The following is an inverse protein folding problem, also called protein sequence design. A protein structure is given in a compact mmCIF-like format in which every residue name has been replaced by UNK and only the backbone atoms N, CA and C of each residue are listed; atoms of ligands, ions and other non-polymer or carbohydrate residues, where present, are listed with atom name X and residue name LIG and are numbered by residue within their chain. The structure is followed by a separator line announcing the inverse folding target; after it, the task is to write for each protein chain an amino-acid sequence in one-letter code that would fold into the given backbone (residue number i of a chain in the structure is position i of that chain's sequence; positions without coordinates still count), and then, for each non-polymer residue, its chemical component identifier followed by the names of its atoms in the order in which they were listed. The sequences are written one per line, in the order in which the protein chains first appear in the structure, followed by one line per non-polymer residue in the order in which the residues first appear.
data_IF_899720089696
#
_entry.id   IF_899720089696
#
_cell.length_a   1.000
_cell.length_b   1.000
_cell.length_c   1.000
_cell.angle_alpha   90.00
_cell.angle_beta   90.00
_cell.angle_gamma   90.00
#
_symmetry.space_group_name_H-M   'P 1'
#
loop_
_entity.id
_entity.type
_entity.pdbx_description
1 polymer ?
#
# COMPACT_ATOMS: atom_id res chain seq x y z
N UNK A 1 -9.23 18.36 24.33
CA UNK A 1 -7.16 18.43 24.43
C UNK A 1 -6.61 17.11 23.92
N UNK A 2 -6.12 17.46 22.45
CA UNK A 2 -5.57 16.68 21.67
C UNK A 2 -4.15 16.23 22.19
N UNK A 3 -4.94 14.86 23.08
CA UNK A 3 -3.06 13.76 23.32
C UNK A 3 -2.05 13.89 22.02
N UNK A 4 -1.18 14.35 22.37
CA UNK A 4 -0.54 14.67 20.61
C UNK A 4 0.45 12.75 21.30
N UNK A 5 -0.08 11.85 20.57
CA UNK A 5 0.43 10.36 21.04
C UNK A 5 1.48 10.21 20.50
N UNK A 6 2.74 9.58 20.80
CA UNK A 6 4.12 9.79 20.25
C UNK A 6 4.23 8.84 19.23
N UNK A 7 4.89 9.49 17.89
CA UNK A 7 5.64 8.93 16.78
C UNK A 7 5.91 7.45 16.93
N UNK A 8 4.92 6.42 16.14
CA UNK A 8 5.34 5.27 15.69
C UNK A 8 6.30 4.76 15.02
N UNK A 9 7.38 3.71 15.72
CA UNK A 9 8.18 3.90 15.04
C UNK A 9 8.35 1.59 14.44
N UNK A 10 8.74 1.46 13.69
CA UNK A 10 8.38 -0.25 13.65
C UNK A 10 10.35 -1.10 13.21
N UNK A 11 10.65 -1.74 14.18
CA UNK A 11 11.84 -2.60 13.70
C UNK A 11 12.30 -2.66 12.29
N UNK A 12 13.92 -2.47 11.92
CA UNK A 12 13.79 -2.33 10.32
C UNK A 12 13.73 -3.95 10.04
N UNK A 13 14.58 -4.80 10.63
CA UNK A 13 15.03 -6.11 10.28
C UNK A 13 14.39 -6.61 11.14
N UNK A 14 13.71 -8.52 11.09
CA UNK A 14 13.63 -9.04 12.28
C UNK A 14 11.83 -9.61 11.62
N UNK A 15 11.74 -11.01 12.50
CA UNK A 15 10.48 -11.33 12.34
C UNK A 15 9.96 -11.95 13.71
N UNK A 16 9.11 -11.60 14.59
CA UNK A 16 8.00 -10.48 13.65
C UNK A 16 8.59 -9.02 13.91
N UNK A 17 8.16 -8.41 13.49
CA UNK A 17 8.07 -6.88 13.34
C UNK A 17 7.51 -6.02 14.58
N UNK A 18 8.32 -5.75 15.37
CA UNK A 18 7.66 -4.97 16.48
C UNK A 18 7.52 -3.70 16.04
N UNK A 19 6.83 -2.97 16.92
CA UNK A 19 6.31 -1.92 17.12
C UNK A 19 6.27 -1.02 18.51
N UNK A 20 6.77 0.31 18.69
CA UNK A 20 7.07 1.00 19.93
C UNK A 20 6.92 2.38 18.98
N UNK A 21 6.86 3.00 20.15
CA UNK A 21 6.40 4.70 20.11
C UNK A 21 7.55 5.08 20.95
N UNK A 22 7.83 6.42 20.23
CA UNK A 22 9.20 6.44 20.94
C UNK A 22 9.59 8.63 20.41
N UNK A 23 10.15 9.19 21.08
CA UNK A 23 10.50 11.09 21.03
C UNK A 23 12.03 11.07 21.68
N UNK A 24 12.96 11.61 20.81
CA UNK A 24 13.73 12.28 21.04
C UNK A 24 13.82 13.21 22.30
N UNK A 25 14.59 12.82 23.31
CA UNK A 25 14.96 13.81 24.42
C UNK A 25 15.33 14.93 23.75
N UNK A 26 14.95 16.34 24.48
CA UNK A 26 15.78 17.15 24.09
C UNK A 26 16.51 17.98 25.16
N UNK A 27 15.56 17.92 26.30
CA UNK A 27 16.53 18.24 27.43
C UNK A 27 15.96 17.58 28.92
N UNK A 28 17.10 17.37 29.46
CA UNK A 28 16.47 16.41 31.06
C UNK A 28 17.31 17.22 32.10
N UNK A 29 16.11 17.31 33.17
CA UNK A 29 16.39 17.76 34.50
C UNK A 29 16.38 17.28 35.49
N UNK A 30 17.10 16.75 35.88
CA UNK A 30 17.33 15.95 37.47
C UNK A 30 16.78 16.62 38.62
N UNK A 31 15.91 16.63 39.68
CA UNK A 31 15.77 16.96 40.54
C UNK A 31 16.83 16.46 41.43
N UNK A 32 16.42 17.03 42.66
CA UNK A 32 17.50 16.97 44.17
C UNK A 32 16.95 15.22 44.87
N UNK A 33 15.91 14.61 44.62
CA UNK A 33 15.89 13.56 45.16
C UNK A 33 16.10 11.81 43.88
N UNK A 34 16.92 12.68 42.48
CA UNK A 34 17.67 11.57 42.03
C UNK A 34 16.19 11.27 40.61
N UNK A 35 14.82 11.78 40.82
CA UNK A 35 14.22 12.08 39.83
C UNK A 35 13.92 12.81 38.66
N UNK A 36 14.26 13.16 37.18
CA UNK A 36 14.01 13.63 36.67
C UNK A 36 12.76 14.15 35.16
N UNK A 37 12.88 15.25 35.10
CA UNK A 37 11.56 15.39 34.19
C UNK A 37 12.55 15.55 32.43
N UNK A 38 12.07 14.76 31.42
CA UNK A 38 12.64 14.02 29.91
C UNK A 38 11.18 14.80 29.75
N UNK A 39 12.33 16.14 28.67
CA UNK A 39 11.57 17.34 27.84
C UNK A 39 11.64 16.64 25.91
N UNK A 40 10.96 16.96 25.44
CA UNK A 40 10.75 16.04 23.87
C UNK A 40 10.87 17.70 22.75
N UNK A 41 11.75 17.20 21.64
CA UNK A 41 11.13 18.34 21.01
C UNK A 41 9.94 18.03 20.23
N UNK A 42 9.33 19.26 19.18
CA UNK A 42 8.18 19.05 18.30
C UNK A 42 6.93 19.60 19.17
N UNK A 43 7.30 20.24 20.15
CA UNK A 43 5.95 20.31 20.71
C UNK A 43 4.87 19.68 21.51
N UNK A 44 5.94 18.17 21.69
CA UNK A 44 5.34 17.17 22.91
C UNK A 44 5.21 17.21 24.66
N UNK A 45 4.20 17.11 25.33
CA UNK A 45 4.37 17.17 26.65
C UNK A 45 5.46 16.53 27.28
N UNK A 46 6.18 17.08 28.75
CA UNK A 46 7.00 16.28 29.19
C UNK A 46 6.70 14.75 30.10
N UNK A 47 8.24 13.67 30.41
CA UNK A 47 7.62 12.74 30.99
C UNK A 47 8.46 12.95 32.40
N UNK A 48 7.44 12.95 33.56
CA UNK A 48 8.63 12.56 34.52
C UNK A 48 8.91 11.10 35.12
N UNK A 49 9.87 11.02 35.49
CA UNK A 49 10.87 9.99 35.40
C UNK A 49 11.32 9.57 36.58
N UNK A 50 11.46 8.08 37.52
CA UNK A 50 11.75 8.49 39.15
C UNK A 50 13.58 8.17 39.24
N UNK A 51 14.01 7.49 40.21
CA UNK A 51 15.43 7.61 40.40
C UNK A 51 15.64 6.60 39.78
N UNK A 52 14.97 5.28 40.07
CA UNK A 52 15.35 3.96 39.59
C UNK A 52 15.23 3.98 37.83
N UNK A 53 14.83 4.68 37.12
CA UNK A 53 14.79 4.71 35.63
C UNK A 53 16.24 5.33 35.14
N UNK A 54 16.38 6.78 36.13
CA UNK A 54 17.43 7.90 35.90
C UNK A 54 18.83 6.98 36.02
N UNK A 55 18.99 5.78 37.64
CA UNK A 55 19.88 4.67 37.73
C UNK A 55 20.26 4.30 36.72
N UNK A 56 19.20 2.79 36.41
CA UNK A 56 19.08 1.76 35.71
C UNK A 56 19.43 2.31 34.20
N UNK A 57 19.50 3.37 33.63
CA UNK A 57 19.41 3.63 31.74
C UNK A 57 20.15 4.97 31.81
N UNK A 58 20.74 6.12 32.79
CA UNK A 58 21.72 6.85 32.76
C UNK A 58 21.07 7.73 31.35
N UNK A 59 20.35 8.30 31.20
CA UNK A 59 19.82 8.91 29.83
C UNK A 59 20.38 9.88 29.41
N UNK A 60 20.65 10.21 27.85
CA UNK A 60 21.06 11.65 27.74
C UNK A 60 20.28 12.33 26.92
N UNK A 61 20.38 14.13 26.58
CA UNK A 61 19.76 14.53 25.94
C UNK A 61 20.73 13.73 24.29
N UNK A 62 19.49 14.22 23.35
CA UNK A 62 19.63 13.40 21.85
C UNK A 62 19.22 12.02 22.21
N UNK A 63 19.23 11.42 22.79
CA UNK A 63 18.73 9.79 23.04
C UNK A 63 17.07 9.57 22.57
N UNK A 64 16.71 8.62 22.62
CA UNK A 64 15.41 8.03 22.42
C UNK A 64 14.67 7.72 23.87
N UNK A 65 13.68 8.43 24.27
CA UNK A 65 12.66 7.70 24.99
C UNK A 65 11.88 6.70 24.26
N UNK A 66 11.69 5.51 24.74
CA UNK A 66 10.81 4.48 24.18
C UNK A 66 9.62 3.89 24.43
N UNK A 67 9.04 3.70 24.35
CA UNK A 67 7.66 2.86 24.76
C UNK A 67 7.24 2.18 24.08
N UNK A 68 7.32 0.78 24.26
CA UNK A 68 6.99 -0.56 24.17
C UNK A 68 4.97 -0.77 23.92
N UNK A 69 4.67 -1.77 23.34
CA UNK A 69 3.56 -1.73 23.30
C UNK A 69 2.32 -2.42 24.79
N UNK A 70 3.17 -2.54 25.84
CA UNK A 70 2.85 -2.80 27.27
C UNK A 70 2.49 -1.11 27.56
N UNK A 71 3.07 0.44 26.73
CA UNK A 71 3.43 1.42 27.62
C UNK A 71 4.84 1.66 28.66
N UNK A 72 5.53 0.23 28.62
CA UNK A 72 7.09 0.77 29.49
C UNK A 72 7.88 1.32 28.94
N UNK A 73 8.11 2.66 29.36
CA UNK A 73 9.32 3.28 29.36
C UNK A 73 10.53 3.22 29.25
N UNK A 74 11.20 2.71 28.36
CA UNK A 74 12.71 3.12 28.43
C UNK A 74 13.51 4.25 27.71
N UNK A 75 15.12 3.87 27.95
CA UNK A 75 16.15 5.07 27.06
C UNK A 75 16.81 4.20 26.03
N UNK A 76 17.13 4.88 24.81
CA UNK A 76 17.65 4.15 23.87
C UNK A 76 18.87 4.97 23.48
N UNK A 77 20.01 4.55 23.29
CA UNK A 77 21.22 5.82 22.38
C UNK A 77 20.50 5.79 20.91
N UNK A 78 20.79 7.00 20.70
CA UNK A 78 20.50 7.81 19.41
C UNK A 78 20.74 6.45 18.09
N UNK A 79 21.97 6.47 18.06
CA UNK A 79 22.45 5.68 17.72
C UNK A 79 22.13 4.04 17.22
N UNK A 80 22.14 3.48 18.59
CA UNK A 80 20.84 2.26 18.28
C UNK A 80 19.76 2.51 18.50
N UNK A 81 18.90 3.04 18.39
CA UNK A 81 17.72 3.74 17.98
C UNK A 81 17.15 3.56 16.70
N UNK A 82 18.62 4.43 15.84
CA UNK A 82 17.94 4.59 14.61
C UNK A 82 18.34 3.97 13.55
N UNK A 83 19.97 2.73 14.53
CA UNK A 83 20.38 1.64 13.86
C UNK A 83 19.02 0.54 13.33
N UNK A 84 18.12 0.44 14.63
CA UNK A 84 16.76 -0.68 14.87
C UNK A 84 15.65 -0.46 14.57
N UNK A 85 15.34 0.70 14.62
CA UNK A 85 13.98 1.29 14.28
C UNK A 85 14.03 2.36 12.81
N UNK A 86 13.08 2.06 12.06
CA UNK A 86 12.94 3.37 11.06
C UNK A 86 11.18 3.95 11.71
N UNK A 87 11.08 4.92 11.42
CA UNK A 87 9.44 5.70 11.31
C UNK A 87 8.51 4.75 10.96
N UNK A 88 7.38 4.58 10.98
CA UNK A 88 6.25 4.31 10.28
C UNK A 88 5.76 5.61 9.68
N UNK A 89 6.50 5.87 9.08
CA UNK A 89 5.19 6.77 7.99
C UNK A 89 4.66 5.60 7.39
N UNK A 90 3.19 6.10 7.58
CA UNK A 90 2.42 5.82 6.75
C UNK A 90 2.76 5.74 5.05
N UNK A 91 2.56 4.44 5.29
CA UNK A 91 3.37 3.77 3.77
C UNK A 91 2.90 4.96 2.79
N UNK A 92 3.69 5.72 1.86
CA UNK A 92 2.69 6.73 1.35
C UNK A 92 1.63 6.58 0.87
N UNK A 93 0.04 7.35 1.37
CA UNK A 93 -0.71 6.35 0.83
C UNK A 93 -1.20 7.35 0.07
N UNK A 94 -1.71 6.84 -1.32
CA UNK A 94 -2.16 7.38 -2.70
C UNK A 94 -3.30 7.59 -1.99
N UNK A 95 -3.71 8.77 -1.74
CA UNK A 95 -5.21 8.87 -0.99
C UNK A 95 -6.06 8.98 -2.40
N UNK A 96 -7.57 8.24 -1.68
CA UNK A 96 -8.10 7.82 -2.99
C UNK A 96 -8.27 8.86 -3.72
N UNK A 97 -8.49 9.03 -4.82
CA UNK A 97 -8.58 9.70 -6.27
C UNK A 97 -7.33 10.27 -6.39
N UNK A 98 -6.67 10.29 -5.97
CA UNK A 98 -5.24 11.38 -5.50
C UNK A 98 -4.30 10.71 -7.23
N UNK A 99 -4.57 9.81 -7.89
CA UNK A 99 -4.28 9.54 -9.17
C UNK A 99 -4.92 9.90 -10.19
N UNK A 100 -5.03 11.41 -10.77
CA UNK A 100 -6.04 11.46 -11.97
C UNK A 100 -5.27 11.56 -13.51
N UNK A 101 -6.14 11.85 -14.32
CA UNK A 101 -5.91 11.70 -15.88
C UNK A 101 -4.97 12.52 -16.02
N UNK A 102 -4.43 13.77 -15.36
CA UNK A 102 -3.92 14.67 -15.58
C UNK A 102 -2.64 14.63 -14.60
N UNK A 103 -2.47 13.48 -14.27
CA UNK A 103 -1.36 12.94 -12.97
C UNK A 103 -0.92 12.09 -14.32
N UNK A 104 -1.75 11.27 -15.00
CA UNK A 104 -0.64 10.14 -16.09
C UNK A 104 -0.58 10.62 -17.62
N UNK A 105 0.75 11.19 -17.97
CA UNK A 105 1.15 11.47 -19.08
C UNK A 105 0.64 10.34 -20.08
N UNK A 106 0.46 10.70 -21.11
CA UNK A 106 0.32 9.61 -22.45
C UNK A 106 1.39 8.78 -22.34
N UNK A 107 0.61 6.90 -22.32
CA UNK A 107 1.67 5.82 -22.54
C UNK A 107 2.13 6.02 -21.20
N UNK A 108 2.07 6.93 -20.11
CA UNK A 108 2.32 6.33 -18.94
C UNK A 108 2.16 5.22 -17.85
N UNK A 109 1.22 4.16 -18.68
CA UNK A 109 1.12 3.05 -18.36
C UNK A 109 1.22 1.97 -19.35
N UNK A 110 2.68 1.55 -19.44
CA UNK A 110 3.03 0.10 -20.21
C UNK A 110 2.87 -1.04 -19.80
N UNK A 111 2.87 -1.91 -20.85
CA UNK A 111 2.38 -3.68 -20.01
C UNK A 111 3.19 -3.98 -19.21
N UNK A 112 4.51 -3.18 -18.51
CA UNK A 112 5.54 -3.88 -17.70
C UNK A 112 4.80 -3.39 -16.78
N UNK A 113 4.14 -2.16 -16.89
CA UNK A 113 3.24 -1.85 -15.32
C UNK A 113 1.78 -2.37 -15.03
N UNK A 114 1.59 -3.82 -15.76
CA UNK A 114 0.36 -4.27 -15.67
C UNK A 114 0.97 -5.43 -16.05
N UNK A 115 0.33 -6.22 -14.72
CA UNK A 115 0.51 -7.89 -13.93
C UNK A 115 -0.18 -7.97 -14.92
N UNK A 116 0.23 -9.65 -14.64
CA UNK A 116 -1.01 -10.58 -15.17
C UNK A 116 -2.08 -10.48 -14.67
N UNK A 117 -3.41 -10.81 -15.09
CA UNK A 117 -4.73 -10.65 -14.66
C UNK A 117 -4.79 -9.13 -13.77
N UNK A 118 -4.10 -8.18 -14.10
CA UNK A 118 -4.05 -6.98 -13.52
C UNK A 118 -5.19 -5.95 -14.18
N UNK A 119 -5.91 -6.76 -15.39
CA UNK A 119 -7.58 -6.02 -15.99
C UNK A 119 -8.26 -7.17 -15.70
N UNK A 120 -9.24 -6.84 -15.19
CA UNK A 120 -10.45 -8.16 -15.01
C UNK A 120 -11.57 -7.58 -15.50
N UNK A 121 -12.49 -8.76 -16.50
CA UNK A 121 -13.75 -7.99 -16.74
C UNK A 121 -14.95 -7.31 -16.37
N UNK A 122 -14.76 -7.03 -15.03
CA UNK A 122 -15.75 -5.67 -14.02
C UNK A 122 -15.03 -4.56 -14.29
N UNK A 123 -13.48 -4.72 -14.43
CA UNK A 123 -12.86 -2.99 -15.46
C UNK A 123 -13.19 -2.97 -16.56
N UNK A 124 -13.27 -3.64 -17.54
CA UNK A 124 -14.00 -3.52 -18.92
C UNK A 124 -14.83 -3.22 -18.96
N UNK A 125 -15.64 -1.81 -19.14
CA UNK A 125 -17.03 -1.57 -19.54
C UNK A 125 -17.47 -2.17 -20.36
N UNK A 126 -18.76 -2.64 -20.77
CA UNK A 126 -19.48 -3.07 -22.23
C UNK A 126 -19.63 -2.28 -22.79
N UNK A 127 -19.24 -0.99 -23.26
CA UNK A 127 -19.39 -0.15 -24.15
C UNK A 127 -17.48 -0.50 -24.51
N UNK A 128 -17.05 -0.42 -23.96
CA UNK A 128 -15.28 0.12 -24.43
C UNK A 128 -15.12 -0.80 -25.21
N UNK A 129 -14.21 0.43 -25.94
CA UNK A 129 -13.53 0.03 -27.61
C UNK A 129 -12.19 -0.51 -27.49
N UNK A 130 -12.68 -1.85 -27.18
CA UNK A 130 -11.30 -2.65 -27.98
C UNK A 130 -11.10 -2.89 -29.33
N UNK A 131 -10.12 -2.75 -29.90
CA UNK A 131 -9.55 -2.89 -31.17
C UNK A 131 -9.91 -4.56 -31.67
N UNK A 132 -10.63 -5.23 -32.60
CA UNK A 132 -11.34 -6.02 -32.60
C UNK A 132 -9.61 -7.29 -33.46
N UNK A 133 -8.90 -6.74 -33.62
CA UNK A 133 -6.93 -7.06 -33.95
C UNK A 133 -6.53 -7.80 -31.89
N UNK A 134 -6.97 -7.21 -31.45
CA UNK A 134 -6.77 -7.36 -30.27
C UNK A 134 -7.46 -8.81 -29.07
N UNK A 135 -8.75 -8.96 -29.72
CA UNK A 135 -9.28 -9.77 -29.36
C UNK A 135 -9.31 -11.21 -29.85
N UNK A 136 -9.03 -12.48 -29.15
CA UNK A 136 -9.06 -13.73 -29.74
C UNK A 136 -10.22 -14.16 -30.29
N UNK A 137 -10.40 -14.31 -31.67
CA UNK A 137 -11.49 -14.17 -32.59
C UNK A 137 -12.61 -15.04 -32.13
N UNK A 138 -12.91 -16.53 -31.31
CA UNK A 138 -13.75 -16.52 -30.59
C UNK A 138 -14.59 -15.86 -29.48
N UNK A 139 -14.41 -14.71 -29.50
CA UNK A 139 -14.85 -13.67 -28.27
C UNK A 139 -15.62 -12.63 -29.06
N UNK A 140 -15.46 -12.44 -30.13
CA UNK A 140 -16.26 -11.72 -31.39
C UNK A 140 -17.52 -12.20 -31.54
N UNK A 141 -18.29 -13.32 -31.36
CA UNK A 141 -19.46 -13.98 -31.97
C UNK A 141 -20.36 -13.82 -30.99
N UNK A 142 -21.04 -12.31 -30.40
CA UNK A 142 -22.43 -12.69 -29.37
C UNK A 142 -22.55 -10.97 -29.90
N UNK A 143 -22.44 -10.88 -31.54
CA UNK A 143 -23.84 -9.91 -32.06
C UNK A 143 -25.22 -9.88 -31.73
N UNK A 144 -25.48 -9.69 -31.02
CA UNK A 144 -27.14 -10.20 -30.74
C UNK A 144 -27.44 -9.56 -32.24
N UNK A 145 -28.44 -11.03 -32.93
CA UNK A 145 -28.44 -11.29 -34.42
C UNK A 145 -27.97 -10.91 -35.32
N UNK A 146 -26.65 -10.78 -35.39
CA UNK A 146 -26.36 -10.30 -36.53
C UNK A 146 -24.80 -11.07 -37.12
N UNK A 147 -25.32 -10.92 -38.52
CA UNK A 147 -24.38 -11.96 -39.24
C UNK A 147 -23.09 -11.74 -39.06
N UNK A 148 -21.97 -13.04 -38.22
CA UNK A 148 -20.46 -12.40 -38.24
C UNK A 148 -20.10 -13.15 -39.87
N UNK A 149 -19.59 -12.11 -40.49
CA UNK A 149 -18.71 -12.68 -42.11
C UNK A 149 -16.98 -12.90 -41.35
N UNK A 150 -17.16 -13.73 -41.37
CA UNK A 150 -15.38 -14.07 -41.13
C UNK A 150 -15.08 -14.36 -42.58
N UNK A 151 -13.17 -13.73 -42.86
CA UNK A 151 -11.94 -13.68 -43.88
C UNK A 151 -11.95 -15.18 -44.12
N UNK A 152 -12.00 -15.27 -45.84
CA UNK A 152 -11.92 -16.97 -46.04
C UNK A 152 -10.97 -17.76 -45.54
N UNK A 153 -11.10 -18.89 -45.33
CA UNK A 153 -10.24 -19.63 -44.99
C UNK A 153 -9.59 -19.98 -43.14
N UNK A 154 -11.12 -19.03 -42.76
CA UNK A 154 -10.60 -19.04 -41.01
C UNK A 154 -11.17 -20.34 -40.69
N UNK A 155 -10.93 -21.56 -40.02
CA UNK A 155 -11.19 -22.51 -39.64
C UNK A 155 -12.22 -22.18 -38.00
N UNK A 156 -13.18 -22.15 -38.39
CA UNK A 156 -13.99 -22.27 -36.61
C UNK A 156 -14.18 -23.44 -36.22
N UNK A 157 -13.83 -23.69 -35.04
CA UNK A 157 -13.05 -24.91 -34.37
C UNK A 157 -15.11 -25.62 -34.41
N UNK A 158 -14.84 -27.12 -34.56
CA UNK A 158 -15.69 -28.04 -34.84
C UNK A 158 -17.10 -28.05 -34.13
N UNK A 159 -16.72 -27.47 -32.85
CA UNK A 159 -17.67 -27.41 -32.21
C UNK A 159 -18.80 -26.87 -31.96
N UNK A 160 -18.71 -25.90 -32.88
CA UNK A 160 -19.47 -24.57 -33.29
C UNK A 160 -20.41 -24.82 -34.44
N UNK A 161 -21.21 -25.53 -34.03
CA UNK A 161 -22.67 -25.95 -35.00
C UNK A 161 -23.00 -24.41 -35.18
N UNK A 162 -22.70 -23.92 -36.24
CA UNK A 162 -23.38 -22.84 -37.64
C UNK A 162 -24.72 -24.02 -38.19
N UNK A 163 -25.73 -23.35 -37.14
CA UNK A 163 -26.72 -23.25 -37.88
C UNK A 163 -26.96 -23.41 -39.36
N UNK A 164 -26.62 -24.12 -39.93
CA UNK A 164 -26.75 -23.92 -41.87
C UNK A 164 -27.73 -24.47 -41.95
N UNK A 165 -29.44 -23.65 -42.04
CA UNK A 165 -30.36 -23.70 -42.64
C UNK A 165 -30.38 -24.38 -43.57
N UNK A 166 -30.47 -25.92 -43.98
CA UNK A 166 -30.00 -26.75 -45.35
C UNK A 166 -31.50 -25.86 -46.22
N UNK A 167 -31.21 -25.39 -47.08
CA UNK A 167 -32.18 -24.66 -48.09
C UNK A 167 -32.68 -26.12 -48.94
N UNK A 168 -33.81 -26.43 -48.80
CA UNK A 168 -34.87 -27.26 -49.35
C UNK A 168 -34.52 -27.09 -50.72
N UNK A 169 -34.09 -28.61 -51.21
CA UNK A 169 -33.98 -28.07 -52.74
C UNK A 169 -35.12 -28.47 -53.50
N UNK A 170 -36.16 -29.11 -52.91
CA UNK A 170 -37.36 -28.99 -53.49
C UNK A 170 -38.09 -28.20 -54.12
N UNK A 171 -37.73 -26.93 -53.58
CA UNK A 171 -38.29 -25.64 -54.28
C UNK A 171 -38.30 -25.56 -55.06
N UNK A 172 -38.11 -26.45 -56.38
CA UNK A 172 -38.02 -25.92 -58.01
C UNK A 172 -39.23 -26.78 -58.91
#
# INVERSE_FOLDING_TARGET
MILNQWPVYKTKTGTPIRYVTALPVDSIKQNATGSAVLSFAGGYGSVEVDDRFMSLWNPVAGGYAVQDEQGQLTFVAKATFEAAYETTAPAAVVADGAITSAKLADNAVTAVKLASNAVTDPKVAAAAAVKGTKLVTAAAATSAGGTVTVPAGTTVDAAIKIILDAVDPSAA
#
